data_IF_075305340629
#
_entry.id   IF_075305340629
#
_cell.length_a   1.000
_cell.length_b   1.000
_cell.length_c   1.000
_cell.angle_alpha   90.00
_cell.angle_beta   90.00
_cell.angle_gamma   90.00
#
_symmetry.space_group_name_H-M   'P 1'
#
loop_
_entity.id
_entity.type
_entity.pdbx_description
1 polymer ?
#
# COMPACT_ATOMS: atom_id res chain seq x y z
N UNK A 1 50.00 -17.93 -32.86
CA UNK A 1 48.77 -17.24 -32.42
C UNK A 1 47.71 -17.95 -31.84
N UNK A 2 48.05 -17.77 -30.46
CA UNK A 2 47.15 -18.38 -29.49
C UNK A 2 45.50 -18.08 -29.51
N UNK A 3 44.75 -18.49 -29.80
CA UNK A 3 43.40 -17.71 -29.82
C UNK A 3 42.61 -18.76 -28.42
N UNK A 4 41.97 -18.21 -27.25
CA UNK A 4 41.66 -18.70 -26.18
C UNK A 4 39.99 -18.95 -26.60
N UNK A 5 39.70 -20.46 -26.33
CA UNK A 5 38.70 -20.63 -26.48
C UNK A 5 37.32 -20.46 -25.33
N UNK A 6 36.73 -19.25 -25.55
CA UNK A 6 35.29 -19.12 -24.19
C UNK A 6 34.39 -20.30 -24.51
N UNK A 7 34.19 -21.00 -23.18
CA UNK A 7 32.83 -21.79 -23.26
C UNK A 7 31.59 -20.85 -23.56
N UNK A 8 30.30 -21.43 -24.43
CA UNK A 8 29.07 -20.64 -23.75
C UNK A 8 28.45 -20.60 -22.78
N UNK A 9 27.69 -19.06 -22.78
CA UNK A 9 26.90 -18.61 -21.80
C UNK A 9 26.08 -19.83 -21.73
N UNK A 10 26.28 -20.29 -20.03
CA UNK A 10 25.18 -20.69 -19.60
C UNK A 10 23.66 -20.76 -19.57
N UNK A 11 23.20 -21.73 -19.95
CA UNK A 11 21.31 -21.19 -19.96
C UNK A 11 20.89 -21.07 -18.75
N UNK A 12 20.80 -19.73 -18.46
CA UNK A 12 19.62 -19.95 -17.17
C UNK A 12 18.33 -19.62 -17.20
N UNK A 13 17.83 -21.07 -17.78
CA UNK A 13 16.47 -20.94 -17.62
C UNK A 13 15.99 -21.69 -16.38
N UNK A 14 16.13 -20.94 -15.67
CA UNK A 14 15.32 -20.67 -14.34
C UNK A 14 13.90 -20.64 -14.59
N UNK A 15 13.00 -21.56 -14.15
CA UNK A 15 11.32 -20.98 -14.02
C UNK A 15 11.33 -19.64 -12.92
N UNK A 16 10.35 -18.60 -13.60
CA UNK A 16 10.77 -17.57 -12.86
C UNK A 16 10.29 -17.66 -11.29
N UNK A 17 10.13 -17.39 -10.31
CA UNK A 17 10.14 -18.10 -9.32
C UNK A 17 8.92 -18.07 -8.62
N UNK A 18 7.77 -18.84 -8.72
CA UNK A 18 6.82 -19.41 -8.21
C UNK A 18 6.37 -18.06 -7.33
N UNK A 19 5.20 -17.20 -6.78
CA UNK A 19 5.66 -16.35 -6.69
C UNK A 19 5.17 -16.63 -5.00
N UNK A 20 6.11 -16.69 -4.42
CA UNK A 20 6.10 -17.09 -3.10
C UNK A 20 5.79 -16.06 -2.31
N UNK A 21 4.69 -16.36 -1.53
CA UNK A 21 4.07 -15.32 -0.53
C UNK A 21 5.18 -15.02 0.32
N UNK A 22 5.58 -13.65 0.38
CA UNK A 22 6.75 -12.99 0.99
C UNK A 22 5.95 -12.71 2.19
N UNK A 23 6.90 -13.92 3.45
CA UNK A 23 5.92 -14.10 4.71
C UNK A 23 5.78 -12.50 5.12
N UNK A 24 4.34 -12.10 5.66
CA UNK A 24 3.94 -11.17 5.88
C UNK A 24 4.87 -10.07 6.73
N UNK A 25 5.22 -8.83 6.27
CA UNK A 25 6.59 -7.93 6.54
C UNK A 25 5.58 -7.09 8.17
N UNK A 26 5.65 -7.31 9.18
CA UNK A 26 4.73 -6.70 10.29
C UNK A 26 5.03 -5.47 10.04
N UNK A 27 6.09 -4.55 9.46
CA UNK A 27 6.49 -2.85 9.45
C UNK A 27 5.28 -2.87 8.26
N UNK A 28 5.07 -3.54 7.15
CA UNK A 28 4.45 -3.38 6.25
C UNK A 28 2.80 -3.37 6.04
N UNK A 29 2.96 -4.49 6.66
CA UNK A 29 1.08 -4.44 7.58
C UNK A 29 0.70 -2.70 8.36
N UNK A 30 1.69 -3.29 9.27
CA UNK A 30 1.63 -1.77 10.32
C UNK A 30 1.45 -0.52 9.48
N UNK A 31 2.20 -0.47 8.44
CA UNK A 31 1.95 0.97 7.30
C UNK A 31 0.79 0.80 6.93
N UNK A 32 0.07 -0.31 6.10
CA UNK A 32 -0.67 -0.21 5.13
C UNK A 32 -2.16 -0.12 6.75
N UNK A 33 -2.53 -0.61 7.45
CA UNK A 33 -3.29 -0.69 8.48
C UNK A 33 -2.96 1.13 9.07
N UNK A 34 -1.64 1.68 9.10
CA UNK A 34 -1.68 3.14 9.72
C UNK A 34 -2.51 4.19 8.25
N UNK A 35 -1.95 3.69 6.77
CA UNK A 35 -2.54 4.58 5.99
C UNK A 35 -4.23 4.88 6.05
N UNK A 36 -5.16 3.84 7.08
CA UNK A 36 -6.56 3.96 6.54
C UNK A 36 -7.21 4.34 8.04
N UNK A 37 -6.01 3.96 9.44
CA UNK A 37 -6.82 3.58 10.59
C UNK A 37 -6.71 5.37 11.21
N UNK A 38 -5.60 6.28 10.55
CA UNK A 38 -5.21 7.58 10.93
C UNK A 38 -6.08 8.33 10.49
N UNK A 39 -6.01 8.27 9.20
CA UNK A 39 -6.70 9.37 8.76
C UNK A 39 -8.98 8.79 8.96
N UNK A 40 -8.77 7.83 8.87
CA UNK A 40 -10.34 7.67 9.86
C UNK A 40 -10.75 8.20 11.18
N UNK A 41 -9.64 8.07 12.17
CA UNK A 41 -9.90 8.88 13.17
C UNK A 41 -10.00 10.26 13.37
N UNK A 42 -9.00 10.43 12.55
CA UNK A 42 -8.44 12.28 12.37
C UNK A 42 -9.88 12.82 11.41
N UNK A 43 -10.54 12.28 10.28
CA UNK A 43 -11.66 13.14 9.88
C UNK A 43 -12.85 13.41 10.92
N UNK A 44 -12.96 11.92 11.69
CA UNK A 44 -13.93 11.89 13.23
C UNK A 44 -13.55 12.98 14.05
N UNK A 45 -12.42 12.83 13.97
CA UNK A 45 -12.35 14.11 15.54
C UNK A 45 -12.39 15.49 15.00
N UNK A 46 -11.96 15.82 13.76
CA UNK A 46 -11.89 17.35 13.45
C UNK A 46 -13.68 17.96 13.04
N UNK A 47 -13.98 16.51 12.41
CA UNK A 47 -16.09 17.05 12.13
C UNK A 47 -16.51 17.20 13.52
N UNK A 48 -16.33 16.20 14.61
CA UNK A 48 -17.18 16.35 15.78
C UNK A 48 -16.60 17.63 16.61
N UNK A 49 -15.36 18.04 16.04
CA UNK A 49 -14.80 19.14 16.50
C UNK A 49 -15.15 20.48 16.19
N UNK A 50 -15.28 20.92 14.94
CA UNK A 50 -16.32 21.84 14.34
C UNK A 50 -17.54 22.21 14.37
N UNK A 51 -18.35 20.78 14.35
CA UNK A 51 -19.44 20.74 14.38
C UNK A 51 -20.49 19.41 14.52
N UNK A 52 -21.60 19.62 15.69
CA UNK A 52 -22.76 18.55 15.98
C UNK A 52 -23.50 18.15 14.62
N UNK A 53 -23.12 18.76 13.80
CA UNK A 53 -24.21 18.73 12.48
C UNK A 53 -23.84 16.99 11.71
N UNK A 54 -24.42 16.23 11.00
CA UNK A 54 -23.93 15.00 10.13
C UNK A 54 -23.05 15.33 9.29
N UNK A 55 -21.89 14.60 8.92
CA UNK A 55 -21.14 14.97 7.96
C UNK A 55 -21.85 14.98 6.25
N UNK A 56 -21.65 16.08 5.64
CA UNK A 56 -22.01 15.86 4.36
C UNK A 56 -21.90 14.38 3.70
N UNK A 57 -22.96 14.21 2.11
CA UNK A 57 -22.80 12.77 1.89
C UNK A 57 -20.94 12.29 1.39
N UNK A 58 -20.70 13.21 0.87
CA UNK A 58 -19.39 13.10 0.52
C UNK A 58 -18.53 12.63 1.56
N UNK A 59 -18.48 13.34 2.70
CA UNK A 59 -17.23 13.33 3.46
C UNK A 59 -17.69 11.67 4.12
N UNK A 60 -19.39 11.75 4.16
CA UNK A 60 -19.77 10.37 5.21
C UNK A 60 -19.05 9.01 4.15
N UNK A 61 -19.35 9.48 3.16
CA UNK A 61 -18.46 8.48 1.73
C UNK A 61 -16.99 8.42 2.35
N UNK A 62 -16.87 9.26 2.53
CA UNK A 62 -14.73 8.88 2.34
C UNK A 62 -14.41 8.27 3.75
N UNK A 63 -15.16 8.83 4.96
CA UNK A 63 -15.11 7.99 6.50
C UNK A 63 -15.64 6.59 6.08
N UNK A 64 -16.43 6.34 5.34
CA UNK A 64 -17.14 4.67 4.82
C UNK A 64 -15.70 3.94 4.21
N UNK A 65 -15.41 4.43 3.21
CA UNK A 65 -13.89 4.21 2.10
C UNK A 65 -12.84 3.33 3.42
N UNK A 66 -12.87 4.60 4.02
CA UNK A 66 -11.28 4.45 5.09
C UNK A 66 -11.26 3.50 5.97
N UNK A 67 -13.09 2.91 6.71
CA UNK A 67 -13.33 2.14 7.70
C UNK A 67 -13.46 0.94 7.18
N UNK A 68 -13.37 0.80 5.49
CA UNK A 68 -13.01 -0.65 5.19
C UNK A 68 -11.55 -1.12 4.54
N UNK A 69 -10.85 -0.26 5.07
CA UNK A 69 -9.16 -0.75 5.32
C UNK A 69 -8.83 0.09 4.54
N UNK A 70 -9.30 0.92 3.42
CA UNK A 70 -8.75 1.77 1.68
C UNK A 70 -8.01 2.69 2.31
N UNK A 71 -6.81 2.97 2.45
CA UNK A 71 -5.97 3.73 2.67
C UNK A 71 -6.47 4.94 2.10
N UNK A 72 -5.48 6.10 1.71
CA UNK A 72 -6.04 7.49 1.05
C UNK A 72 -4.16 7.65 1.20
N UNK A 73 -4.37 7.38 -0.39
CA UNK A 73 -3.24 8.07 -1.08
C UNK A 73 -2.57 9.59 -0.48
N UNK A 74 -1.88 9.98 0.26
CA UNK A 74 -2.05 11.70 0.15
C UNK A 74 -0.56 12.05 -0.15
N UNK A 75 -0.37 11.27 -0.99
CA UNK A 75 1.13 11.73 -1.77
C UNK A 75 1.51 11.24 -3.21
N UNK A 76 0.55 11.14 -3.72
CA UNK A 76 0.52 10.82 -5.26
C UNK A 76 1.24 12.12 -5.61
N UNK A 77 1.63 12.42 -6.30
CA UNK A 77 1.82 13.64 -6.76
C UNK A 77 0.75 13.93 -8.15
N UNK A 78 0.01 14.52 -8.40
CA UNK A 78 -1.40 15.01 -9.44
C UNK A 78 -0.38 15.09 -11.12
#
# INVERSE_FOLDING_TARGET
MTTRNRPPVGQRGGRPPSHQPHPASWPKAIRAVRGWLTPWTTLQRYWRAWTAKPPPTELQNLINAVSTGRPIDLYTPV
#
